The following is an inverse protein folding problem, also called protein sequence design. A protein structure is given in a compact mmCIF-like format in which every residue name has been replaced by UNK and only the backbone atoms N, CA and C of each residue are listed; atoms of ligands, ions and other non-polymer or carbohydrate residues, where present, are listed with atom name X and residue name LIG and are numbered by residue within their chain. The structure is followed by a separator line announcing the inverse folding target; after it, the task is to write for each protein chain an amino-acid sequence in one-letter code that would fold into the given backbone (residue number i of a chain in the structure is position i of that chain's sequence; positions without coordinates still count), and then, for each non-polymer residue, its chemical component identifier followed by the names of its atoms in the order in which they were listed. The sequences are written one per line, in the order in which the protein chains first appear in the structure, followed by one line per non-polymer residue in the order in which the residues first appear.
data_IF_919993333522
#
_entry.id   IF_919993333522
#
_cell.length_a   1.000
_cell.length_b   1.000
_cell.length_c   1.000
_cell.angle_alpha   90.00
_cell.angle_beta   90.00
_cell.angle_gamma   90.00
#
_symmetry.space_group_name_H-M   'P 1'
#
loop_
_entity.id
_entity.type
_entity.pdbx_description
1 polymer ?
#
# COMPACT_ATOMS: atom_id res chain seq x y z
N UNK A 1 -8.43 -2.85 -27.02
CA UNK A 1 -8.87 -1.81 -26.74
C UNK A 1 -8.70 -2.17 -25.21
N UNK A 2 -8.91 -2.93 -24.46
CA UNK A 2 -8.97 -2.87 -22.92
C UNK A 2 -7.54 -2.78 -22.02
N UNK A 3 -6.39 -3.18 -22.68
CA UNK A 3 -4.95 -3.14 -21.87
C UNK A 3 -4.45 -1.51 -21.80
N UNK A 4 -4.83 -0.54 -22.51
CA UNK A 4 -4.34 0.56 -22.34
C UNK A 4 -4.57 1.31 -20.94
N UNK A 5 -5.69 1.14 -20.68
CA UNK A 5 -6.57 1.77 -19.19
C UNK A 5 -5.98 1.27 -18.03
N UNK A 6 -5.38 0.02 -17.69
CA UNK A 6 -5.13 -0.64 -16.79
C UNK A 6 -3.44 0.45 -16.23
N UNK A 7 -2.56 0.26 -17.01
CA UNK A 7 -1.52 0.61 -17.40
C UNK A 7 -1.02 1.94 -17.12
N UNK A 8 -2.70 2.67 -17.15
CA UNK A 8 -2.26 4.07 -16.71
C UNK A 8 -2.38 4.27 -15.27
N UNK A 9 -3.28 3.15 -14.44
CA UNK A 9 -3.30 3.62 -12.50
C UNK A 9 -2.01 3.23 -12.40
N UNK A 10 -1.36 1.43 -12.35
CA UNK A 10 -0.36 1.31 -11.95
C UNK A 10 0.96 2.22 -11.89
N UNK A 11 1.15 2.96 -12.96
CA UNK A 11 1.96 4.17 -13.60
C UNK A 11 1.76 5.02 -12.86
N UNK A 12 0.32 5.70 -12.30
CA UNK A 12 0.37 7.09 -11.61
C UNK A 12 0.27 6.70 -9.91
N UNK A 13 0.07 5.24 -9.39
CA UNK A 13 0.39 4.82 -7.92
C UNK A 13 2.28 5.05 -8.25
N UNK A 14 2.85 4.15 -9.14
CA UNK A 14 3.98 4.18 -9.20
C UNK A 14 4.93 6.02 -9.27
N UNK A 15 4.38 6.34 -10.13
CA UNK A 15 4.80 7.55 -10.07
C UNK A 15 4.25 9.23 -8.63
N UNK A 16 3.03 8.90 -8.11
CA UNK A 16 3.04 9.32 -6.98
C UNK A 16 3.87 9.24 -5.58
N UNK A 17 3.87 7.38 -5.93
CA UNK A 17 5.45 6.89 -4.40
C UNK A 17 6.13 7.55 -4.65
N UNK A 18 6.98 7.61 -6.33
CA UNK A 18 8.21 8.47 -6.63
C UNK A 18 8.35 9.92 -6.03
N UNK A 19 7.30 10.39 -6.44
CA UNK A 19 7.67 11.91 -5.93
C UNK A 19 7.62 12.02 -4.15
N UNK A 20 6.61 11.34 -3.78
CA UNK A 20 6.60 11.54 -2.18
C UNK A 20 8.09 10.83 -1.52
N UNK A 21 8.12 9.80 -1.87
CA UNK A 21 9.82 9.27 -1.81
C UNK A 21 11.08 10.62 -2.55
N UNK A 22 11.00 11.12 -3.03
CA UNK A 22 11.58 12.27 -3.51
C UNK A 22 11.62 12.97 -2.66
N UNK A 23 10.48 13.61 -2.27
CA UNK A 23 10.19 15.02 -1.17
C UNK A 23 10.97 14.62 -0.18
N UNK A 24 10.10 13.27 0.52
CA UNK A 24 11.02 12.87 1.72
C UNK A 24 12.51 12.96 1.65
N UNK A 25 13.29 12.46 0.64
CA UNK A 25 14.56 12.70 0.55
C UNK A 25 15.44 14.44 0.55
N UNK A 26 14.35 15.20 -0.22
CA UNK A 26 14.97 16.38 -0.17
C UNK A 26 14.83 17.08 1.16
N UNK A 27 13.87 16.63 1.91
CA UNK A 27 13.90 17.44 3.81
C UNK A 27 14.73 16.64 3.88
N UNK A 28 15.05 15.17 3.99
CA UNK A 28 16.04 14.82 5.08
C UNK A 28 17.58 15.27 4.83
N UNK A 29 17.67 15.81 3.28
CA UNK A 29 18.77 16.57 2.66
C UNK A 29 19.03 17.99 3.44
N UNK A 30 18.07 18.59 3.86
CA UNK A 30 17.39 19.95 4.69
C UNK A 30 17.70 19.74 5.62
N UNK A 31 17.59 18.44 6.38
CA UNK A 31 17.54 18.36 7.99
C UNK A 31 19.20 18.08 8.13
N UNK A 32 19.71 17.56 7.23
CA UNK A 32 21.40 17.43 7.78
C UNK A 32 21.77 18.52 7.50
N UNK A 33 21.66 19.19 6.47
CA UNK A 33 22.42 20.15 6.02
C UNK A 33 22.36 21.63 7.31
N UNK A 34 20.66 21.41 8.05
CA UNK A 34 20.49 22.48 9.25
C UNK A 34 21.32 21.85 10.24
N UNK A 35 21.60 20.67 10.33
CA UNK A 35 22.19 20.16 11.78
C UNK A 35 23.45 20.21 12.16
N UNK A 36 24.30 20.16 10.11
CA UNK A 36 25.24 20.02 10.45
C UNK A 36 26.19 21.29 10.75
N UNK A 37 25.98 22.24 11.23
CA UNK A 37 26.45 23.45 12.54
C UNK A 37 27.84 24.21 11.51
N UNK A 38 28.27 23.03 10.62
CA UNK A 38 29.78 23.99 9.70
C UNK A 38 29.10 24.69 8.20
N UNK A 39 27.84 24.35 8.10
CA UNK A 39 26.94 25.44 7.30
C UNK A 39 26.11 26.79 7.65
N UNK A 40 26.44 26.84 9.28
CA UNK A 40 25.64 28.48 9.71
C UNK A 40 26.37 29.59 9.01
N UNK A 41 27.17 29.52 8.97
CA UNK A 41 28.39 30.21 8.04
C UNK A 41 28.34 30.45 6.70
N UNK A 42 28.13 29.86 6.20
CA UNK A 42 27.95 29.33 4.71
C UNK A 42 26.18 29.62 4.33
N UNK A 43 25.34 29.68 5.04
CA UNK A 43 23.78 30.06 5.02
C UNK A 43 23.87 31.66 5.04
N UNK A 44 24.65 32.15 6.49
CA UNK A 44 24.19 33.69 6.67
C UNK A 44 25.16 34.38 5.31
N UNK A 45 25.73 33.67 4.77
CA UNK A 45 26.46 34.28 3.35
C UNK A 45 25.80 34.47 1.90
N UNK A 46 25.05 33.23 2.06
CA UNK A 46 23.87 32.73 0.62
C UNK A 46 22.24 32.61 1.17
N UNK A 47 21.45 33.72 1.03
CA UNK A 47 20.79 33.85 1.60
C UNK A 47 19.51 33.11 0.46
N UNK A 48 19.76 33.21 -0.96
CA UNK A 48 18.96 32.27 -1.77
C UNK A 48 18.79 30.62 -1.26
N UNK A 49 20.36 30.15 -1.10
CA UNK A 49 20.65 29.24 -0.30
C UNK A 49 19.66 28.57 0.97
N UNK A 50 19.61 29.17 2.08
CA UNK A 50 19.28 29.21 3.21
C UNK A 50 17.67 29.48 2.75
N UNK A 51 16.94 30.25 1.88
CA UNK A 51 15.59 30.25 1.92
C UNK A 51 15.31 29.04 0.92
N UNK A 52 16.34 27.95 0.39
CA UNK A 52 16.21 26.54 -0.37
C UNK A 52 15.76 25.77 0.94
N UNK A 53 17.15 25.60 1.77
CA UNK A 53 17.09 24.83 2.63
C UNK A 53 15.77 25.08 3.76
N UNK A 54 15.42 26.24 4.08
CA UNK A 54 14.36 26.78 4.79
C UNK A 54 12.43 25.58 3.77
N UNK A 55 13.03 25.86 2.81
CA UNK A 55 11.41 25.29 2.08
C UNK A 55 11.81 24.06 1.80
N UNK A 56 13.21 23.58 2.05
CA UNK A 56 12.99 21.74 2.24
C UNK A 56 12.54 21.75 3.56
N UNK A 57 12.72 22.06 4.83
CA UNK A 57 12.82 22.00 6.07
C UNK A 57 11.14 21.81 6.54
N UNK A 58 9.96 22.68 5.45
CA UNK A 58 8.56 22.93 5.22
C UNK A 58 7.85 22.21 4.34
N UNK A 59 8.58 21.12 3.97
CA UNK A 59 7.54 20.34 2.66
C UNK A 59 6.53 19.56 3.88
N UNK A 60 5.62 19.66 2.82
CA UNK A 60 4.53 19.13 3.41
C UNK A 60 4.28 17.55 2.79
N UNK A 61 5.03 17.03 3.82
CA UNK A 61 5.31 15.14 3.72
C UNK A 61 3.93 15.10 4.43
N UNK A 62 3.15 15.19 5.61
CA UNK A 62 1.60 14.28 5.96
C UNK A 62 0.96 14.71 5.11
N UNK A 63 0.75 15.70 4.52
CA UNK A 63 -0.54 15.87 3.63
C UNK A 63 -0.16 14.49 2.27
N UNK A 64 1.35 15.02 1.63
CA UNK A 64 1.29 13.78 0.84
C UNK A 64 1.18 12.48 1.18
N UNK A 65 1.59 12.21 2.17
CA UNK A 65 1.23 10.42 2.98
C UNK A 65 -0.56 10.70 3.15
N UNK A 66 -0.95 11.51 3.60
CA UNK A 66 -2.61 11.61 3.36
C UNK A 66 -3.43 10.83 2.31
N UNK A 67 -2.91 11.93 1.70
CA UNK A 67 -3.07 11.46 0.07
C UNK A 67 -2.79 10.11 -0.36
N UNK A 68 -1.63 9.74 -0.01
CA UNK A 68 -1.16 8.60 -0.09
C UNK A 68 -2.11 7.35 0.59
N UNK A 69 -2.49 7.37 1.80
CA UNK A 69 -3.55 7.17 2.28
C UNK A 69 -4.60 6.69 1.43
N UNK A 70 -5.30 7.58 1.17
CA UNK A 70 -6.63 8.20 0.39
C UNK A 70 -6.21 6.99 -0.84
N UNK A 71 -5.08 7.28 -1.97
CA UNK A 71 -4.90 6.92 -3.22
C UNK A 71 -5.26 5.21 -2.78
N UNK A 72 -4.33 4.70 -2.00
CA UNK A 72 -3.78 3.38 -1.76
C UNK A 72 -5.34 2.66 -1.45
N UNK A 73 -6.27 3.62 -0.47
CA UNK A 73 -7.38 2.56 0.27
C UNK A 73 -8.82 2.18 -0.81
N UNK A 74 -8.69 3.33 -1.88
CA UNK A 74 -9.46 3.74 -2.89
C UNK A 74 -8.81 2.26 -3.84
N UNK A 75 -7.70 2.16 -4.05
CA UNK A 75 -7.21 1.01 -5.27
C UNK A 75 -7.51 -0.25 -4.94
N UNK A 76 -6.81 -0.73 -3.32
CA UNK A 76 -6.90 -1.92 -2.49
C UNK A 76 -8.62 -2.30 -2.57
N UNK A 77 -9.24 -1.53 -2.64
CA UNK A 77 -10.82 -1.19 -1.80
C UNK A 77 -11.57 -1.87 -3.15
N UNK A 78 -11.22 -1.30 -4.75
CA UNK A 78 -11.62 -1.48 -5.62
C UNK A 78 -11.41 -2.54 -6.14
N UNK A 79 -10.04 -3.25 -6.22
CA UNK A 79 -9.35 -4.42 -6.41
C UNK A 79 -10.08 -5.71 -5.93
N UNK A 80 -10.39 -5.72 -4.02
CA UNK A 80 -10.94 -6.54 -3.69
C UNK A 80 -12.56 -6.41 -3.66
N UNK A 81 -13.25 -4.92 -3.90
CA UNK A 81 -14.41 -5.22 -4.45
C UNK A 81 -14.62 -5.99 -5.78
N UNK A 82 -14.12 -5.79 -6.76
CA UNK A 82 -14.26 -6.61 -7.94
C UNK A 82 -13.94 -8.06 -7.77
N UNK A 83 -13.20 -8.29 -6.66
CA UNK A 83 -12.49 -9.86 -6.86
C UNK A 83 -13.76 -10.48 -6.16
N UNK A 84 -14.39 -9.97 -5.00
CA UNK A 84 -15.42 -10.39 -4.81
C UNK A 84 -16.44 -10.32 -4.86
N UNK A 85 -16.78 -9.76 -6.22
CA UNK A 85 -18.10 -9.55 -7.13
C UNK A 85 -18.16 -10.24 -8.48
N UNK A 86 -16.72 -11.32 -8.65
CA UNK A 86 -16.45 -11.93 -9.84
C UNK A 86 -16.44 -13.50 -9.02
N UNK A 87 -15.95 -13.66 -7.99
CA UNK A 87 -16.16 -14.78 -6.75
C UNK A 87 -17.46 -15.00 -6.26
N UNK A 88 -18.63 -14.43 -6.81
CA UNK A 88 -19.87 -14.53 -6.11
C UNK A 88 -20.44 -14.61 -7.42
N UNK A 89 -20.47 -14.15 -8.03
CA UNK A 89 -21.17 -14.27 -9.87
C UNK A 89 -20.18 -15.62 -10.64
N UNK A 90 -20.33 -16.66 -10.74
CA UNK A 90 -19.67 -17.35 -11.11
C UNK A 90 -20.22 -17.12 -12.63
N UNK A 91 -19.32 -15.87 -13.12
CA UNK A 91 -18.52 -15.95 -14.71
C UNK A 91 -17.94 -16.80 -14.85
N UNK A 92 -18.62 -17.74 -15.71
CA UNK A 92 -17.71 -18.56 -16.56
C UNK A 92 -16.58 -18.64 -17.09
N UNK A 93 -15.40 -19.43 -16.69
CA UNK A 93 -13.86 -18.81 -17.47
C UNK A 93 -13.45 -17.87 -17.66
N UNK A 94 -12.31 -17.86 -16.83
CA UNK A 94 -11.33 -16.96 -17.07
C UNK A 94 -11.61 -15.32 -15.99
N UNK A 95 -11.82 -15.86 -14.96
CA UNK A 95 -11.78 -14.86 -13.36
C UNK A 95 -10.49 -14.55 -13.61
N UNK A 96 -9.64 -13.77 -14.26
CA UNK A 96 -8.55 -12.78 -14.40
C UNK A 96 -8.52 -12.63 -12.40
N UNK A 97 -7.72 -13.70 -11.76
CA UNK A 97 -8.00 -13.26 -10.28
C UNK A 97 -7.27 -12.30 -10.09
N UNK A 98 -7.50 -11.34 -9.22
CA UNK A 98 -6.45 -9.83 -9.39
C UNK A 98 -5.29 -10.22 -8.93
N UNK A 99 -4.79 -10.51 -9.53
CA UNK A 99 -2.79 -10.74 -9.20
C UNK A 99 -2.50 -9.95 -7.98
N UNK A 100 -2.22 -11.07 -6.79
CA UNK A 100 -2.15 -11.08 -5.43
C UNK A 100 -0.86 -10.57 -5.50
N UNK A 101 0.10 -10.64 -6.58
CA UNK A 101 1.42 -9.88 -6.88
C UNK A 101 1.50 -8.61 -6.67
N UNK A 102 0.45 -7.94 -7.46
CA UNK A 102 0.10 -6.33 -7.53
C UNK A 102 -0.04 -5.77 -6.03
N UNK A 103 -0.72 -6.60 -5.43
CA UNK A 103 -1.28 -6.00 -3.81
C UNK A 103 -0.18 -6.36 -3.02
N UNK A 104 0.68 -7.27 -3.06
CA UNK A 104 1.95 -7.28 -2.25
C UNK A 104 2.90 -6.41 -2.80
N UNK A 105 2.89 -5.57 -4.00
CA UNK A 105 3.68 -4.31 -4.20
C UNK A 105 3.28 -3.35 -3.76
N UNK A 106 2.18 -2.49 -3.47
CA UNK A 106 1.70 -2.12 -3.01
C UNK A 106 1.86 -1.73 -1.21
N UNK A 107 2.16 -3.35 -0.96
CA UNK A 107 2.22 -3.49 0.93
C UNK A 107 3.65 -3.13 1.10
N UNK A 108 4.40 -3.58 -0.11
CA UNK A 108 5.80 -3.07 0.17
C UNK A 108 6.03 -1.70 -0.18
N UNK A 109 5.43 -0.98 -0.82
CA UNK A 109 6.06 0.48 -1.32
C UNK A 109 5.11 0.70 0.24
N UNK A 110 4.41 0.46 1.14
CA UNK A 110 4.12 1.49 1.81
C UNK A 110 4.61 1.33 2.85
N UNK A 111 5.63 -0.09 2.68
CA UNK A 111 6.47 -0.34 3.96
C UNK A 111 7.86 0.23 3.98
N UNK A 112 8.22 0.75 2.62
CA UNK A 112 9.56 1.32 1.93
C UNK A 112 8.97 2.84 2.56
N UNK A 113 7.36 3.43 2.29
CA UNK A 113 7.48 4.73 2.76
C UNK A 113 7.48 5.10 4.41
N UNK A 114 6.96 4.10 5.21
CA UNK A 114 7.18 3.72 6.71
C UNK A 114 8.63 4.08 7.07
N UNK A 115 9.31 2.89 6.49
CA UNK A 115 10.67 3.22 6.57
C UNK A 115 11.22 4.69 6.39
N UNK A 116 11.11 5.25 5.30
CA UNK A 116 11.80 6.07 5.35
C UNK A 116 11.23 7.59 5.87
N UNK A 117 10.17 7.45 6.53
CA UNK A 117 9.33 8.42 7.46
C UNK A 117 9.74 8.45 8.58
N UNK A 118 10.36 6.98 9.35
CA UNK A 118 11.06 7.30 10.43
C UNK A 118 12.97 7.52 10.43
N UNK A 119 13.21 7.26 9.60
CA UNK A 119 14.54 7.35 9.25
C UNK A 119 15.07 8.95 9.33
N UNK A 120 13.46 10.07 8.41
CA UNK A 120 13.51 11.00 8.43
C UNK A 120 13.31 12.04 9.88
N UNK A 121 12.22 11.05 10.64
CA UNK A 121 12.35 11.73 12.00
C UNK A 121 13.42 10.96 12.67
N UNK A 122 14.28 10.70 13.13
CA UNK A 122 15.45 10.27 13.70
C UNK A 122 16.24 11.19 13.25
N UNK A 123 16.34 12.14 11.69
CA UNK A 123 17.39 12.78 11.56
C UNK A 123 16.79 14.25 11.48
N UNK A 124 15.48 14.34 12.22
CA UNK A 124 15.13 15.66 11.99
C UNK A 124 15.59 16.65 12.99
N UNK A 125 16.50 16.43 14.37
CA UNK A 125 17.24 16.89 15.34
C UNK A 125 16.92 18.36 15.55
N UNK A 126 15.59 18.59 15.91
CA UNK A 126 15.53 20.35 16.60
C UNK A 126 15.32 20.97 15.22
N UNK A 127 15.19 20.61 13.87
CA UNK A 127 14.90 21.56 12.79
C UNK A 127 13.47 21.63 12.54
N UNK A 128 12.55 21.18 13.42
CA UNK A 128 11.10 21.68 12.99
C UNK A 128 10.59 20.82 12.47
N UNK A 129 10.93 20.29 11.24
CA UNK A 129 11.08 19.24 10.26
C UNK A 129 9.58 18.45 10.87
N UNK A 130 8.54 18.32 10.08
CA UNK A 130 7.47 16.71 9.81
C UNK A 130 7.14 15.70 9.17
N UNK A 131 8.21 14.48 9.14
CA UNK A 131 7.98 13.64 8.24
C UNK A 131 6.93 12.49 7.98
N UNK A 132 5.50 12.68 9.44
CA UNK A 132 4.09 12.15 9.10
C UNK A 132 4.34 11.09 9.12
N UNK A 133 5.53 10.12 10.13
CA UNK A 133 5.23 8.80 10.86
C UNK A 133 4.35 7.92 10.78
N UNK A 134 3.00 8.81 11.64
CA UNK A 134 1.78 8.50 11.90
C UNK A 134 0.95 8.02 10.76
N UNK A 135 0.73 9.48 9.47
CA UNK A 135 0.38 8.89 8.77
C UNK A 135 1.10 7.99 7.64
N UNK A 136 1.92 7.52 7.54
CA UNK A 136 2.42 6.64 7.05
C UNK A 136 2.01 5.29 7.62
N UNK A 137 2.45 4.90 8.72
CA UNK A 137 1.72 4.12 9.99
C UNK A 137 0.77 3.36 9.27
N UNK A 138 -0.01 4.80 9.30
CA UNK A 138 -2.17 4.67 8.97
C UNK A 138 -1.67 4.00 7.46
N UNK A 139 -1.27 4.15 6.90
CA UNK A 139 -1.11 3.58 5.51
C UNK A 139 -0.62 2.10 5.38
N UNK A 140 -0.12 2.31 5.52
CA UNK A 140 0.56 0.61 5.66
C UNK A 140 -0.45 -0.38 7.01
N UNK A 141 -0.58 0.09 8.08
CA UNK A 141 -1.64 -0.72 8.34
C UNK A 141 -2.67 -1.23 8.29
N UNK A 142 -3.57 0.10 7.23
CA UNK A 142 -5.12 -0.18 6.00
C UNK A 142 -5.02 -1.03 5.15
N UNK A 143 -3.45 -0.65 4.33
CA UNK A 143 -3.18 -1.65 2.96
C UNK A 143 -3.45 -3.33 3.67
N UNK A 144 -2.52 -3.14 5.20
CA UNK A 144 -2.73 -4.52 5.49
C UNK A 144 -3.91 -5.17 5.81
N UNK A 145 -4.70 -4.47 6.78
CA UNK A 145 -5.84 -4.95 7.15
C UNK A 145 -7.10 -5.03 5.76
N UNK A 146 -7.19 -4.18 4.68
CA UNK A 146 -7.64 -4.66 3.31
C UNK A 146 -7.19 -5.88 2.64
N UNK A 147 -6.02 -6.18 3.04
CA UNK A 147 -5.80 -7.20 2.25
C UNK A 147 -6.35 -8.44 2.94
N UNK A 148 -5.46 -8.58 4.11
CA UNK A 148 -6.11 -9.58 5.22
C UNK A 148 -7.72 -9.77 5.17
N UNK A 149 -8.50 -8.48 5.21
CA UNK A 149 -10.17 -8.61 5.06
C UNK A 149 -10.71 -9.42 3.64
N UNK A 150 -9.83 -8.61 2.87
CA UNK A 150 -10.11 -9.31 1.20
C UNK A 150 -10.18 -10.64 1.02
N UNK A 151 -8.68 -11.10 1.63
CA UNK A 151 -8.40 -12.86 1.29
C UNK A 151 -9.75 -13.70 2.31
N UNK A 152 -9.73 -13.22 3.60
CA UNK A 152 -10.82 -13.77 4.58
C UNK A 152 -12.38 -14.06 3.40
N UNK A 153 -12.47 -12.74 3.38
CA UNK A 153 -13.89 -12.25 2.35
C UNK A 153 -13.81 -13.84 1.34
N UNK A 154 -12.79 -13.94 0.67
CA UNK A 154 -12.43 -14.79 -0.90
C UNK A 154 -12.77 -16.04 -0.41
N UNK A 155 -11.97 -16.46 0.56
CA UNK A 155 -12.12 -17.93 1.22
C UNK A 155 -13.67 -17.85 1.67
N UNK A 156 -14.00 -17.08 2.20
CA UNK A 156 -16.24 -17.22 2.78
C UNK A 156 -16.49 -17.75 1.50
N UNK A 157 -16.28 -16.43 1.02
CA UNK A 157 -17.15 -16.54 -0.85
C UNK A 157 -16.66 -18.17 -1.69
N UNK A 158 -16.03 -18.69 -1.99
CA UNK A 158 -15.00 -19.75 -2.05
C UNK A 158 -16.30 -21.21 -1.50
N UNK A 159 -16.12 -21.01 0.09
CA UNK A 159 -16.88 -22.00 0.64
C UNK A 159 -18.25 -22.29 0.62
N UNK A 160 -18.97 -20.61 0.38
CA UNK A 160 -20.32 -20.62 0.33
C UNK A 160 -21.22 -21.14 -1.06
N UNK A 161 -20.12 -21.08 -2.22
CA UNK A 161 -20.58 -21.78 -3.51
C UNK A 161 -20.09 -22.67 -4.07
N UNK A 162 -19.88 -23.83 -3.29
CA UNK A 162 -19.81 -25.02 -3.47
C UNK A 162 -18.25 -25.36 -4.07
N UNK A 163 -17.86 -26.32 -4.44
CA UNK A 163 -16.60 -26.80 -5.24
C UNK A 163 -15.91 -26.21 -6.29
N UNK A 164 -15.21 -24.88 -5.99
CA UNK A 164 -14.69 -24.36 -6.65
C UNK A 164 -13.55 -24.92 -5.61
N UNK A 165 -11.84 -23.77 -6.56
CA UNK A 165 -10.67 -24.29 -5.94
C UNK A 165 -10.46 -23.97 -4.67
N UNK A 166 -10.83 -24.70 -3.49
CA UNK A 166 -10.73 -24.52 -2.58
C UNK A 166 -9.27 -24.45 -1.47
N UNK A 167 -8.33 -25.45 -2.08
CA UNK A 167 -6.71 -25.48 -1.52
C UNK A 167 -6.21 -24.34 -1.94
N UNK A 168 -6.61 -23.71 -3.41
CA UNK A 168 -6.03 -22.13 -3.61
C UNK A 168 -4.87 -22.51 -4.43
N UNK A 169 -5.22 -23.89 -5.12
CA UNK A 169 -3.67 -24.16 -6.19
C UNK A 169 -3.92 -23.59 -8.02
N UNK A 170 -5.53 -23.12 -8.28
CA UNK A 170 -6.11 -22.98 -9.38
C UNK A 170 -6.34 -23.70 -10.44
N UNK A 171 -6.60 -25.25 -9.77
CA UNK A 171 -6.74 -26.14 -10.05
C UNK A 171 -8.21 -26.79 -9.85
N UNK A 172 -8.96 -27.06 -9.94
CA UNK A 172 -10.56 -27.95 -9.09
C UNK A 172 -9.93 -29.14 -9.33
N UNK A 173 -9.93 -29.77 -8.61
CA UNK A 173 -9.36 -31.71 -8.52
C UNK A 173 -9.86 -32.29 -7.34
N UNK A 174 -10.09 -33.43 -7.39
CA UNK A 174 -10.11 -33.91 -6.08
C UNK A 174 -10.03 -33.68 -4.70
N UNK A 175 -8.68 -33.09 -4.79
CA UNK A 175 -8.69 -32.32 -3.52
C UNK A 175 -9.57 -31.40 -3.03
N UNK A 176 -10.01 -30.73 -3.92
CA UNK A 176 -11.22 -29.55 -3.57
C UNK A 176 -12.42 -30.46 -3.21
N UNK A 177 -12.79 -31.22 -3.64
CA UNK A 177 -14.09 -32.32 -3.42
C UNK A 177 -13.47 -32.67 -1.96
N UNK A 178 -12.39 -33.59 -1.77
CA UNK A 178 -12.09 -33.83 0.06
C UNK A 178 -12.18 -32.91 0.91
N UNK A 179 -12.25 -31.79 0.40
CA UNK A 179 -12.03 -30.21 1.29
C UNK A 179 -13.46 -29.99 1.45
N UNK A 180 -14.20 -29.66 0.32
CA UNK A 180 -15.62 -30.04 0.51
C UNK A 180 -16.10 -30.07 1.36
N UNK A 181 -16.26 -31.78 1.51
CA UNK A 181 -16.75 -32.91 2.08
C UNK A 181 -16.61 -33.23 3.31
N UNK A 182 -15.30 -32.62 3.72
CA UNK A 182 -14.82 -32.75 5.13
C UNK A 182 -15.20 -31.37 5.90
N UNK A 183 -15.70 -30.36 5.20
CA UNK A 183 -16.39 -29.18 6.02
C UNK A 183 -17.87 -29.41 6.04
N UNK A 184 -18.36 -29.95 4.57
CA UNK A 184 -19.81 -30.35 4.86
C UNK A 184 -20.22 -31.12 6.15
N UNK A 185 -19.13 -32.27 6.53
CA UNK A 185 -19.04 -33.54 7.84
C UNK A 185 -19.41 -32.87 8.95
N UNK A 186 -18.12 -31.32 9.05
CA UNK A 186 -18.36 -30.88 10.36
C UNK A 186 -19.05 -30.28 11.04
N UNK A 187 -19.95 -29.33 9.46
CA UNK A 187 -21.04 -28.66 9.99
C UNK A 187 -22.50 -30.09 9.98
N UNK A 188 -22.16 -30.73 9.81
CA UNK A 188 -23.78 -31.72 9.88
C UNK A 188 -23.45 -32.08 10.92
N UNK A 189 -22.65 -32.43 11.74
CA UNK A 189 -22.67 -32.56 13.23
C UNK A 189 -23.39 -31.26 14.32
N UNK A 190 -23.66 -30.53 13.54
CA UNK A 190 -23.95 -28.86 14.29
C UNK A 190 -25.27 -28.40 14.52
N UNK A 191 -26.01 -29.40 13.70
CA UNK A 191 -27.60 -29.66 13.32
C UNK A 191 -28.29 -30.58 14.97
#
# INVERSE_FOLDING_TARGET
MKEKFYWKTSFWIGLYFSVTLIVIGLQMVACWVYSSGALTEYLQNHVKFAEFINAGLNLPIPEFLTLWVGIVSVYVGIDRAQFTLESTHMVSGEADYGDPSKLRKVILLCGILLAATIIGETLKDGSGAEFGVSQSAVAFGTTIMLYVAGQKAISMAKVANGPGDLNGDGIVDEKDEAIAKRYQELHKNEK
#
